data_IF_540626865520
#
_entry.id   IF_540626865520
#
_cell.length_a   1.000
_cell.length_b   1.000
_cell.length_c   1.000
_cell.angle_alpha   90.00
_cell.angle_beta   90.00
_cell.angle_gamma   90.00
#
_symmetry.space_group_name_H-M   'P 1'
#
loop_
_entity.id
_entity.type
_entity.pdbx_description
1 polymer ?
#
# COMPACT_ATOMS: atom_id res chain seq x y z
N UNK A 1 -18.86 26.02 23.06
CA UNK A 1 -17.50 25.54 22.62
C UNK A 1 -16.39 26.64 23.88
N UNK A 2 -16.15 25.76 24.84
CA UNK A 2 -15.03 26.06 25.67
C UNK A 2 -13.52 26.73 24.94
N UNK A 3 -13.67 28.01 24.83
CA UNK A 3 -12.22 28.58 24.10
C UNK A 3 -11.35 27.76 25.32
N UNK A 4 -10.65 26.99 24.76
CA UNK A 4 -9.25 26.77 25.25
C UNK A 4 -8.45 28.06 25.01
N UNK A 5 -7.81 28.57 26.19
CA UNK A 5 -7.16 29.37 25.84
C UNK A 5 -5.08 28.94 25.68
N UNK A 6 -5.04 29.83 24.00
CA UNK A 6 -3.86 29.29 23.20
C UNK A 6 -2.47 28.64 24.42
N UNK A 7 -2.53 29.31 25.60
CA UNK A 7 -1.42 29.65 26.95
C UNK A 7 -1.78 28.05 27.27
N UNK A 8 -2.80 27.31 27.09
CA UNK A 8 -3.01 25.89 28.14
C UNK A 8 -3.33 24.53 26.91
N UNK A 9 -2.81 25.43 26.10
CA UNK A 9 -2.73 23.70 24.69
C UNK A 9 -1.83 23.20 24.53
N UNK A 10 -2.04 21.66 25.20
CA UNK A 10 -1.50 20.71 24.93
C UNK A 10 -1.03 20.17 23.31
N UNK A 11 0.19 19.47 23.27
CA UNK A 11 0.70 19.33 21.61
C UNK A 11 -0.47 17.91 21.75
N UNK A 12 -0.85 17.31 22.89
CA UNK A 12 -2.29 16.32 22.22
C UNK A 12 -3.10 16.52 21.53
N UNK A 13 -3.95 17.31 22.29
CA UNK A 13 -5.05 18.46 22.00
C UNK A 13 -4.63 19.09 20.74
N UNK A 14 -3.63 19.38 20.01
CA UNK A 14 -3.23 20.36 18.91
C UNK A 14 -3.03 19.53 17.51
N UNK A 15 -2.64 18.20 18.00
CA UNK A 15 -2.21 17.06 17.21
C UNK A 15 -3.76 16.57 16.77
N UNK A 16 -4.49 16.34 17.51
CA UNK A 16 -6.13 16.18 17.72
C UNK A 16 -6.91 16.92 16.54
N UNK A 17 -6.72 18.35 16.61
CA UNK A 17 -7.45 19.09 16.15
C UNK A 17 -6.67 19.49 14.91
N UNK A 18 -5.42 19.30 14.32
CA UNK A 18 -4.96 19.18 12.97
C UNK A 18 -5.03 18.19 12.40
N UNK A 19 -5.21 17.05 13.23
CA UNK A 19 -4.99 15.62 11.80
C UNK A 19 -7.04 15.70 11.85
N UNK A 20 -7.82 16.53 12.95
CA UNK A 20 -9.11 16.26 12.27
C UNK A 20 -9.51 17.49 11.33
N UNK A 21 -8.58 18.36 11.03
CA UNK A 21 -8.75 19.37 9.79
C UNK A 21 -8.14 18.43 8.73
N UNK A 22 -7.38 17.24 8.31
CA UNK A 22 -6.82 16.93 7.42
C UNK A 22 -7.36 15.95 6.30
N UNK A 23 -8.70 16.93 5.64
CA UNK A 23 -9.67 15.74 5.17
C UNK A 23 -9.15 15.55 3.30
N UNK A 24 -8.27 16.50 3.04
CA UNK A 24 -8.25 15.87 1.65
C UNK A 24 -7.19 15.40 1.58
N UNK A 25 -6.57 14.35 2.85
CA UNK A 25 -5.45 13.39 2.88
C UNK A 25 -6.44 12.19 2.25
N UNK A 26 -5.55 10.85 1.39
CA UNK A 26 -6.13 9.77 1.25
C UNK A 26 -6.13 8.82 2.37
N UNK A 27 -6.92 8.06 1.82
CA UNK A 27 -6.98 7.08 3.50
C UNK A 27 -6.07 6.49 3.93
N UNK A 28 -5.14 5.85 3.21
CA UNK A 28 -3.83 5.62 3.77
C UNK A 28 -2.97 6.33 4.55
N UNK A 29 -2.60 7.79 4.25
CA UNK A 29 -1.62 8.47 4.40
C UNK A 29 -2.55 9.51 5.20
N UNK A 30 -3.98 9.26 5.96
CA UNK A 30 -4.56 9.36 7.15
C UNK A 30 -4.55 8.68 8.14
N UNK A 31 -4.80 7.54 7.81
CA UNK A 31 -4.75 6.08 8.97
C UNK A 31 -2.89 5.95 9.41
N UNK A 32 -1.97 6.53 8.64
CA UNK A 32 -0.60 6.71 9.08
C UNK A 32 -0.64 7.63 9.93
N UNK A 33 -0.86 8.67 9.48
CA UNK A 33 -0.95 9.65 10.44
C UNK A 33 -1.09 9.91 11.74
N UNK A 34 -2.41 9.38 11.83
CA UNK A 34 -3.45 8.52 12.85
C UNK A 34 -2.58 7.57 13.95
N UNK A 35 -1.84 6.92 13.15
CA UNK A 35 -1.17 5.66 13.95
C UNK A 35 0.01 5.79 14.58
N UNK A 36 0.99 7.59 13.81
CA UNK A 36 2.07 7.43 14.46
C UNK A 36 1.49 8.92 15.37
N UNK A 37 0.92 9.53 15.32
CA UNK A 37 0.15 10.19 16.41
C UNK A 37 -0.13 9.40 17.88
N UNK A 38 -0.92 8.62 17.62
CA UNK A 38 -1.58 7.65 18.74
C UNK A 38 -0.35 6.91 19.19
N UNK A 39 0.16 5.96 18.29
CA UNK A 39 1.49 5.37 18.68
C UNK A 39 2.38 6.24 19.62
N UNK A 40 2.98 7.08 18.63
CA UNK A 40 3.78 7.44 19.30
C UNK A 40 4.46 9.29 19.88
N UNK A 41 3.32 10.00 19.22
CA UNK A 41 3.39 11.71 19.49
C UNK A 41 2.98 11.55 20.68
N UNK A 42 1.45 11.79 21.15
CA UNK A 42 0.59 11.65 22.09
C UNK A 42 1.24 11.01 23.36
N UNK A 43 1.91 9.49 23.37
CA UNK A 43 2.30 9.05 24.22
C UNK A 43 3.43 10.10 25.09
N UNK A 44 4.15 10.49 23.97
CA UNK A 44 5.83 10.76 24.67
C UNK A 44 5.68 12.10 24.60
N UNK A 45 5.02 13.03 23.90
CA UNK A 45 5.02 14.86 23.60
C UNK A 45 3.33 15.04 24.26
N UNK A 46 2.17 14.78 24.25
CA UNK A 46 1.06 15.19 24.40
C UNK A 46 0.73 15.52 25.67
N UNK A 47 1.40 15.64 26.67
CA UNK A 47 1.11 16.45 28.09
C UNK A 47 1.67 18.02 28.03
N UNK A 48 2.60 17.70 27.18
CA UNK A 48 3.38 19.23 27.19
C UNK A 48 3.00 19.84 26.26
N UNK A 49 2.70 21.12 27.14
CA UNK A 49 1.85 22.70 26.33
C UNK A 49 2.59 22.39 25.36
N UNK A 50 2.03 23.58 23.97
CA UNK A 50 2.04 23.65 22.62
C UNK A 50 3.33 24.55 23.07
N UNK A 51 3.03 25.75 23.49
CA UNK A 51 4.48 26.28 23.71
C UNK A 51 5.44 26.43 24.30
N UNK A 52 5.45 25.20 25.12
CA UNK A 52 6.70 24.54 25.83
C UNK A 52 7.40 23.57 25.46
N UNK A 53 7.26 23.06 23.81
CA UNK A 53 7.44 22.13 23.55
C UNK A 53 8.93 22.63 22.89
N UNK A 54 9.54 21.78 22.73
CA UNK A 54 11.44 21.80 22.65
C UNK A 54 12.20 20.66 21.83
N UNK A 55 13.16 21.47 21.39
CA UNK A 55 14.05 20.52 20.67
C UNK A 55 14.44 19.05 21.33
N UNK A 56 14.96 18.97 22.56
CA UNK A 56 15.50 18.01 23.94
C UNK A 56 14.22 16.96 24.02
N UNK A 57 12.62 17.53 23.87
CA UNK A 57 11.71 16.70 24.07
C UNK A 57 11.23 15.91 23.23
N UNK A 58 11.81 16.10 21.73
CA UNK A 58 11.53 15.63 20.61
C UNK A 58 13.04 14.69 20.62
N UNK A 59 13.68 14.85 20.91
CA UNK A 59 15.29 13.95 20.99
C UNK A 59 14.88 12.45 22.27
N UNK A 60 14.31 13.27 23.03
CA UNK A 60 13.97 12.43 23.97
C UNK A 60 12.63 10.94 24.04
N UNK A 61 12.43 11.71 22.71
CA UNK A 61 11.20 10.82 22.40
C UNK A 61 11.28 9.75 20.79
N UNK A 62 12.21 10.45 20.50
CA UNK A 62 13.26 9.39 19.22
C UNK A 62 13.74 8.45 20.06
N UNK A 63 14.72 8.66 21.27
CA UNK A 63 15.54 7.90 21.56
C UNK A 63 14.33 6.88 22.15
N UNK A 64 13.25 7.12 22.57
CA UNK A 64 12.54 6.02 23.90
C UNK A 64 12.30 5.50 22.41
N UNK A 65 11.34 5.66 21.11
CA UNK A 65 10.78 4.89 20.39
C UNK A 65 12.01 3.78 19.39
N UNK A 66 13.18 4.64 19.10
CA UNK A 66 14.13 3.83 19.36
C UNK A 66 14.32 2.38 20.32
N UNK A 67 14.49 3.23 20.81
CA UNK A 67 14.63 1.61 22.37
C UNK A 67 13.59 0.89 22.14
N UNK A 68 12.09 0.92 21.48
CA UNK A 68 10.99 0.61 21.60
C UNK A 68 10.15 0.46 22.98
N UNK A 69 10.64 1.67 23.80
CA UNK A 69 9.64 2.12 24.97
C UNK A 69 8.80 2.25 24.65
N UNK A 70 7.43 1.39 24.92
CA UNK A 70 5.98 1.32 24.80
C UNK A 70 5.79 0.27 23.43
N UNK A 71 6.86 -0.27 23.15
CA UNK A 71 6.30 -0.91 22.23
C UNK A 71 7.45 -1.94 21.13
N UNK A 72 7.04 -1.70 20.10
CA UNK A 72 8.81 -2.39 19.66
C UNK A 72 9.36 -1.42 19.17
N UNK A 73 10.86 -1.83 18.89
CA UNK A 73 11.95 -0.78 18.73
C UNK A 73 11.59 -0.40 17.07
N UNK A 74 11.74 1.42 16.79
CA UNK A 74 11.29 1.93 15.37
C UNK A 74 12.94 1.45 14.69
N UNK A 75 12.60 1.40 13.70
CA UNK A 75 13.97 1.32 12.52
C UNK A 75 13.93 2.89 12.54
N UNK A 76 15.27 3.52 11.72
CA UNK A 76 15.94 4.92 11.57
C UNK A 76 14.48 5.56 10.40
N UNK A 77 13.86 4.15 9.81
CA UNK A 77 13.03 4.75 8.55
C UNK A 77 12.01 5.14 8.77
N UNK A 78 11.59 4.45 10.24
CA UNK A 78 10.08 4.72 10.39
C UNK A 78 10.11 5.98 11.59
N UNK A 79 11.29 6.17 12.36
CA UNK A 79 11.71 7.57 12.95
C UNK A 79 11.32 8.61 12.74
N UNK A 80 12.35 8.67 10.70
CA UNK A 80 11.97 9.65 10.07
C UNK A 80 10.81 10.16 9.71
N UNK A 81 9.75 9.11 9.62
CA UNK A 81 8.26 8.99 9.05
C UNK A 81 7.71 9.93 9.96
N UNK A 82 7.67 9.39 11.30
CA UNK A 82 6.97 9.71 12.13
C UNK A 82 7.61 11.33 12.46
N UNK A 83 8.89 11.47 12.58
CA UNK A 83 9.32 13.30 12.22
C UNK A 83 8.53 13.87 11.76
N UNK A 84 8.55 13.01 10.12
CA UNK A 84 8.12 14.18 8.62
C UNK A 84 6.48 14.21 9.37
N UNK A 85 5.72 14.00 10.17
CA UNK A 85 4.39 14.01 10.23
C UNK A 85 4.15 15.06 11.69
N UNK A 86 4.86 15.13 12.63
CA UNK A 86 5.30 15.70 13.86
C UNK A 86 5.55 17.27 13.03
N UNK A 87 6.92 17.57 12.29
CA UNK A 87 7.33 18.82 11.55
C UNK A 87 6.19 19.28 10.76
N UNK A 88 5.28 18.15 9.73
CA UNK A 88 4.15 18.77 8.96
C UNK A 88 3.32 19.71 10.32
N UNK A 89 2.86 18.85 11.47
CA UNK A 89 2.04 19.48 12.29
C UNK A 89 2.38 20.69 12.90
N UNK A 90 3.61 20.73 13.23
CA UNK A 90 4.28 21.84 14.19
C UNK A 90 4.33 22.95 13.03
N UNK A 91 4.45 22.59 11.78
CA UNK A 91 4.72 23.85 10.67
C UNK A 91 3.16 24.44 10.32
N UNK A 92 2.61 23.87 10.67
CA UNK A 92 0.99 24.24 10.78
C UNK A 92 0.66 25.01 11.76
N UNK A 93 1.21 24.80 12.92
CA UNK A 93 0.96 25.67 14.10
C UNK A 93 1.74 26.52 13.62
N UNK A 94 2.94 27.05 13.06
CA UNK A 94 3.50 28.27 13.16
C UNK A 94 2.47 29.37 11.98
N UNK A 95 2.49 28.32 11.24
CA UNK A 95 1.25 29.11 10.10
C UNK A 95 0.01 29.65 10.86
N UNK A 96 -0.28 28.95 11.77
CA UNK A 96 -1.73 29.83 12.28
C UNK A 96 -1.37 30.40 13.80
N UNK A 97 0.11 30.91 13.48
CA UNK A 97 0.90 31.69 14.61
C UNK A 97 0.06 30.95 16.25
N UNK A 98 -0.05 30.04 16.64
CA UNK A 98 0.24 29.05 17.90
C UNK A 98 1.48 28.74 18.26
N UNK A 99 2.53 28.98 17.60
CA UNK A 99 3.64 28.99 18.48
C UNK A 99 4.74 29.48 17.36
N UNK A 100 5.85 30.52 17.90
CA UNK A 100 6.57 31.49 16.96
C UNK A 100 7.53 30.78 16.00
N UNK A 101 8.09 29.18 16.47
CA UNK A 101 8.55 28.50 15.54
C UNK A 101 8.47 27.34 15.74
N UNK A 102 9.08 25.94 14.74
CA UNK A 102 9.17 24.51 15.00
C UNK A 102 9.87 24.49 15.60
N UNK A 103 9.69 23.73 16.96
CA UNK A 103 10.96 22.95 17.42
C UNK A 103 11.75 21.75 16.75
N UNK A 104 11.16 21.50 15.40
CA UNK A 104 11.32 20.05 14.86
C UNK A 104 12.16 20.45 13.76
N UNK A 105 12.43 21.71 12.94
CA UNK A 105 13.79 21.80 12.33
C UNK A 105 14.64 22.01 11.84
N UNK A 106 15.92 21.54 13.19
CA UNK A 106 17.03 21.34 13.98
C UNK A 106 17.20 19.67 14.12
N UNK A 107 16.11 18.74 14.22
CA UNK A 107 16.33 17.49 14.54
C UNK A 107 17.53 16.85 14.04
N UNK A 108 18.16 16.60 14.73
CA UNK A 108 19.51 15.65 13.72
C UNK A 108 19.27 14.04 13.92
N UNK A 109 18.59 13.39 13.04
CA UNK A 109 17.93 11.87 13.29
C UNK A 109 19.25 11.00 12.85
N UNK A 110 19.58 9.70 13.61
CA UNK A 110 20.52 9.24 12.87
C UNK A 110 20.12 8.70 11.48
N UNK A 111 21.12 8.31 11.21
CA UNK A 111 21.15 8.26 9.67
C UNK A 111 20.72 6.90 9.15
N UNK A 112 20.20 7.38 7.57
CA UNK A 112 19.89 5.95 7.20
C UNK A 112 20.68 5.16 5.67
N UNK A 113 20.69 3.76 6.79
CA UNK A 113 21.39 2.94 5.86
C UNK A 113 20.55 1.95 4.92
N UNK A 114 20.23 2.45 3.50
CA UNK A 114 18.47 1.79 3.09
C UNK A 114 19.30 0.79 2.43
N UNK A 115 19.60 -0.44 2.81
CA UNK A 115 19.98 -1.75 1.59
C UNK A 115 18.67 -1.47 0.47
N UNK A 116 19.42 -0.92 -0.91
CA UNK A 116 18.92 -1.10 -1.99
C UNK A 116 18.33 -2.34 -2.33
N UNK A 117 17.35 -2.26 -2.56
CA UNK A 117 16.80 -4.22 -2.81
C UNK A 117 17.88 -4.17 -4.74
N UNK A 118 18.21 -5.59 -4.75
CA UNK A 118 18.73 -6.36 -5.56
C UNK A 118 17.63 -6.42 -7.05
N UNK A 119 17.53 -5.70 -8.09
CA UNK A 119 16.97 -6.20 -9.06
C UNK A 119 17.02 -7.70 -9.34
N UNK A 120 15.95 -8.59 -9.70
CA UNK A 120 15.69 -9.78 -10.44
C UNK A 120 16.62 -9.94 -11.44
N UNK A 121 17.07 -10.51 -12.12
CA UNK A 121 17.69 -11.17 -13.14
C UNK A 121 16.73 -11.53 -13.91
N UNK A 122 16.59 -11.57 -15.19
CA UNK A 122 15.76 -12.44 -16.27
C UNK A 122 15.50 -13.48 -16.07
N UNK A 123 16.96 -14.43 -15.64
CA UNK A 123 16.68 -15.94 -15.24
C UNK A 123 15.83 -16.28 -14.18
N UNK A 124 16.17 -14.83 -13.01
CA UNK A 124 15.49 -14.95 -12.05
C UNK A 124 14.23 -14.86 -12.30
N UNK A 125 13.34 -13.92 -12.70
CA UNK A 125 12.11 -13.78 -13.31
C UNK A 125 11.36 -14.98 -13.92
N UNK A 126 12.11 -16.11 -14.81
CA UNK A 126 11.55 -16.76 -15.38
C UNK A 126 11.07 -17.88 -14.62
N UNK A 127 12.45 -18.12 -13.52
CA UNK A 127 12.65 -19.29 -12.86
C UNK A 127 11.48 -19.43 -11.81
N UNK A 128 10.89 -18.13 -11.25
CA UNK A 128 9.58 -17.51 -10.38
C UNK A 128 8.49 -18.09 -11.32
N UNK A 129 8.34 -17.75 -12.33
CA UNK A 129 7.26 -18.10 -13.16
C UNK A 129 7.13 -19.09 -13.72
N UNK A 130 7.58 -19.83 -13.79
CA UNK A 130 8.21 -21.93 -14.15
C UNK A 130 7.45 -21.95 -12.57
N UNK A 131 8.30 -22.04 -11.28
CA UNK A 131 7.69 -22.51 -10.20
C UNK A 131 6.36 -22.24 -9.97
N UNK A 132 5.90 -20.83 -10.30
CA UNK A 132 4.24 -20.74 -10.02
C UNK A 132 3.31 -20.89 -10.94
N UNK A 133 4.09 -22.32 -12.05
CA UNK A 133 3.06 -22.00 -12.99
C UNK A 133 1.31 -22.47 -13.25
N UNK A 134 0.97 -22.73 -11.52
CA UNK A 134 -0.24 -23.62 -10.95
C UNK A 134 -0.54 -22.56 -10.24
N UNK A 135 -0.41 -21.69 -9.60
CA UNK A 135 -0.34 -20.73 -8.85
C UNK A 135 -1.57 -19.83 -9.71
N UNK A 136 -2.66 -19.82 -9.37
CA UNK A 136 -3.80 -18.52 -10.00
C UNK A 136 -3.08 -17.07 -9.78
N UNK A 137 -2.13 -16.84 -9.03
CA UNK A 137 -1.50 -15.59 -9.06
C UNK A 137 -0.66 -15.30 -10.24
N UNK A 138 -0.20 -16.31 -11.04
CA UNK A 138 1.02 -16.69 -11.98
C UNK A 138 0.48 -15.47 -13.43
N UNK A 139 -0.72 -15.41 -13.42
CA UNK A 139 -1.13 -14.37 -14.38
C UNK A 139 -0.91 -13.05 -13.49
N UNK A 140 -1.12 -12.50 -12.50
CA UNK A 140 -0.86 -11.10 -11.82
C UNK A 140 0.35 -10.88 -11.73
N UNK A 141 1.50 -12.03 -11.54
CA UNK A 141 3.13 -11.84 -11.22
C UNK A 141 3.61 -11.30 -12.44
N UNK A 142 3.00 -12.66 -13.95
CA UNK A 142 3.56 -12.25 -15.57
C UNK A 142 3.44 -10.65 -15.84
N UNK A 143 1.85 -10.04 -15.65
CA UNK A 143 1.57 -8.74 -15.79
C UNK A 143 2.55 -7.56 -15.36
N UNK A 144 2.48 -8.03 -13.70
CA UNK A 144 3.72 -7.24 -12.97
C UNK A 144 5.24 -7.09 -13.31
N UNK A 145 5.72 -8.14 -13.67
CA UNK A 145 7.12 -8.21 -14.41
C UNK A 145 6.96 -7.73 -16.01
N UNK A 146 6.17 -7.67 -16.69
CA UNK A 146 6.11 -7.27 -18.05
C UNK A 146 5.77 -5.90 -18.27
N UNK A 147 5.23 -5.17 -17.61
CA UNK A 147 4.50 -4.05 -17.43
C UNK A 147 5.12 -3.48 -16.67
N UNK A 148 5.79 -3.27 -15.21
CA UNK A 148 6.51 -2.90 -14.38
C UNK A 148 5.61 -1.78 -13.90
N UNK A 149 4.04 -2.33 -13.46
CA UNK A 149 2.95 -1.51 -12.90
C UNK A 149 3.06 -2.04 -11.47
N UNK A 150 2.52 -1.35 -10.31
CA UNK A 150 2.77 -1.29 -8.81
C UNK A 150 1.50 -2.16 -8.50
N UNK A 151 2.07 -2.96 -7.77
CA UNK A 151 1.21 -4.34 -7.49
C UNK A 151 -0.35 -3.61 -7.57
N UNK A 152 -0.50 -2.63 -6.52
CA UNK A 152 -2.26 -2.28 -6.10
C UNK A 152 -3.00 -1.64 -7.37
N UNK A 153 -2.17 -1.26 -8.46
CA UNK A 153 -2.49 -0.36 -9.95
C UNK A 153 -3.15 -2.13 -10.66
N UNK A 154 -2.45 -3.08 -10.47
CA UNK A 154 -2.61 -4.36 -11.31
C UNK A 154 -3.61 -5.33 -10.44
N UNK A 155 -3.79 -4.97 -9.51
CA UNK A 155 -4.92 -5.69 -8.35
C UNK A 155 -6.10 -4.86 -9.02
N UNK A 156 -5.94 -3.41 -9.12
CA UNK A 156 -6.97 -2.66 -9.38
C UNK A 156 -7.40 -2.86 -11.01
N UNK A 157 -6.78 -3.50 -11.72
CA UNK A 157 -7.21 -3.20 -12.98
C UNK A 157 -8.55 -3.59 -12.77
N UNK A 158 -9.23 -3.26 -14.19
CA UNK A 158 -10.59 -3.79 -14.51
C UNK A 158 -10.89 -3.86 -15.83
N UNK A 159 -11.41 -4.68 -16.51
CA UNK A 159 -11.53 -5.90 -17.33
C UNK A 159 -12.07 -4.40 -18.43
N UNK A 160 -12.98 -3.37 -18.61
CA UNK A 160 -13.05 -1.93 -19.43
C UNK A 160 -12.18 -1.37 -19.31
N UNK A 161 -10.97 -1.40 -18.76
CA UNK A 161 -10.04 -0.77 -18.42
C UNK A 161 -8.74 -1.61 -19.59
N UNK A 162 -8.92 -2.83 -20.20
CA UNK A 162 -7.80 -3.72 -20.85
C UNK A 162 -8.42 -3.62 -22.23
N UNK A 163 -7.66 -3.35 -23.24
CA UNK A 163 -7.40 -3.63 -24.70
C UNK A 163 -6.74 -4.03 -25.10
N UNK A 164 -7.32 -5.63 -25.16
CA UNK A 164 -6.88 -7.03 -25.61
C UNK A 164 -6.29 -6.84 -27.36
N UNK A 165 -7.04 -6.18 -28.47
CA UNK A 165 -6.80 -5.97 -29.49
C UNK A 165 -6.02 -4.96 -29.77
N UNK A 166 -6.67 -3.80 -29.12
CA UNK A 166 -5.19 -2.78 -29.20
C UNK A 166 -4.10 -2.75 -28.63
N UNK A 167 -3.69 -3.88 -27.61
CA UNK A 167 -2.76 -3.96 -27.12
C UNK A 167 -2.31 -2.88 -25.66
N UNK A 168 -3.36 -2.63 -25.18
CA UNK A 168 -2.94 -1.49 -24.43
C UNK A 168 -3.66 -1.81 -23.07
N UNK A 169 -3.34 -1.23 -21.56
CA UNK A 169 -3.84 -1.23 -20.95
C UNK A 169 -3.60 0.21 -20.15
N UNK A 170 -5.16 0.50 -19.46
CA UNK A 170 -5.48 1.84 -19.21
C UNK A 170 -5.17 1.95 -17.16
N UNK A 171 -4.23 2.57 -16.80
CA UNK A 171 -4.08 2.26 -15.55
C UNK A 171 -5.14 3.87 -15.13
N UNK A 172 -6.34 3.29 -14.36
CA UNK A 172 -7.23 4.22 -13.84
C UNK A 172 -7.33 4.54 -12.52
N UNK A 173 -6.76 3.30 -11.90
CA UNK A 173 -7.72 3.06 -10.22
C UNK A 173 -6.15 1.56 -9.62
N UNK A 174 -6.20 2.41 -8.64
CA UNK A 174 -5.33 1.39 -7.27
C UNK A 174 -6.14 0.69 -6.55
N UNK A 175 -5.70 -0.62 -5.65
CA UNK A 175 -6.27 -0.91 -4.54
C UNK A 175 -5.46 -0.76 -3.65
N UNK A 176 -5.25 -0.06 -2.08
CA UNK A 176 -4.56 -0.37 -0.93
C UNK A 176 -4.87 -0.95 -0.43
N UNK A 177 -4.52 -1.36 0.61
CA UNK A 177 -4.64 -2.05 1.88
C UNK A 177 -4.60 -0.71 3.21
N UNK A 178 -5.75 -0.42 4.03
CA UNK A 178 -5.55 0.24 5.36
C UNK A 178 -6.69 -0.84 6.15
N UNK A 179 -6.06 -0.90 7.32
CA UNK A 179 -5.86 -2.10 8.24
C UNK A 179 -6.99 -3.22 7.94
N UNK A 180 -6.21 -4.24 7.17
CA UNK A 180 -6.79 -5.15 6.66
C UNK A 180 -7.75 -5.04 5.47
N UNK A 181 -8.14 -3.70 5.11
CA UNK A 181 -9.47 -3.76 4.25
C UNK A 181 -8.83 -3.19 2.43
N UNK A 182 -9.24 -3.93 1.44
CA UNK A 182 -9.03 -3.13 0.58
C UNK A 182 -10.03 -1.54 0.48
N UNK A 183 -9.29 -0.47 -0.24
CA UNK A 183 -9.75 0.74 -0.70
C UNK A 183 -8.76 1.31 -2.26
N UNK A 184 -10.34 1.26 -2.63
CA UNK A 184 -9.66 1.76 -3.96
C UNK A 184 -9.75 3.03 -3.44
N UNK A 185 -9.00 3.60 -4.69
CA UNK A 185 -8.33 4.82 -4.66
C UNK A 185 -7.55 5.43 -6.20
N UNK A 186 -7.50 6.77 -6.27
CA UNK A 186 -6.56 7.24 -7.65
C UNK A 186 -5.21 6.77 -7.43
N UNK A 187 -4.33 6.57 -8.69
CA UNK A 187 -2.91 6.79 -8.43
C UNK A 187 -2.53 7.48 -7.87
N UNK A 188 -1.28 7.29 -7.20
CA UNK A 188 -0.39 8.32 -6.53
C UNK A 188 0.32 9.46 -7.80
N UNK A 189 0.36 9.62 -9.23
CA UNK A 189 0.29 10.40 -10.10
C UNK A 189 -0.73 11.59 -9.71
N UNK A 190 -0.52 12.75 -9.95
CA UNK A 190 -1.57 13.40 -10.26
C UNK A 190 -2.15 13.89 -11.92
N UNK A 191 -1.72 13.77 -12.88
CA UNK A 191 -2.02 13.37 -14.28
C UNK A 191 -2.78 11.46 -14.37
N UNK A 192 -4.10 11.90 -14.89
CA UNK A 192 -4.82 10.76 -15.00
C UNK A 192 -4.08 9.88 -16.11
N UNK A 193 -4.77 8.20 -15.90
CA UNK A 193 -4.60 7.59 -17.07
C UNK A 193 -3.40 7.24 -17.74
N UNK A 194 -2.79 6.41 -16.87
CA UNK A 194 -1.12 6.16 -17.95
C UNK A 194 -1.26 5.04 -18.82
N UNK A 195 -1.57 5.33 -20.39
CA UNK A 195 -1.59 3.85 -20.91
C UNK A 195 -0.38 3.27 -20.92
N UNK A 196 -0.16 1.64 -20.92
CA UNK A 196 0.89 0.72 -20.78
C UNK A 196 0.48 0.04 -22.42
N UNK A 197 1.70 -0.34 -23.11
CA UNK A 197 1.49 -0.72 -23.97
C UNK A 197 1.48 -2.50 -23.51
N UNK A 198 1.10 -3.30 -23.97
CA UNK A 198 1.05 -5.36 -23.83
C UNK A 198 1.83 -5.93 -24.82
N UNK A 199 2.70 -6.56 -24.95
CA UNK A 199 3.14 -7.75 -25.71
C UNK A 199 1.88 -8.79 -25.94
N UNK A 200 1.98 -9.60 -27.32
CA UNK A 200 1.73 -11.03 -27.75
C UNK A 200 1.43 -11.56 -26.58
N UNK A 201 2.57 -12.02 -26.03
CA UNK A 201 2.64 -12.84 -24.65
C UNK A 201 1.43 -12.35 -23.47
N UNK A 202 1.50 -11.40 -23.42
CA UNK A 202 0.69 -10.61 -22.47
C UNK A 202 -0.50 -10.62 -22.36
N UNK A 203 -0.96 -10.56 -23.90
CA UNK A 203 -2.29 -10.66 -24.21
C UNK A 203 -3.26 -12.08 -24.07
N UNK A 204 -2.16 -13.46 -24.25
CA UNK A 204 -2.35 -14.46 -24.47
C UNK A 204 -2.90 -14.53 -22.95
N UNK A 205 -2.13 -14.58 -22.36
CA UNK A 205 -2.27 -14.98 -20.92
C UNK A 205 -3.58 -14.32 -19.87
N UNK A 206 -3.80 -12.68 -20.49
CA UNK A 206 -5.23 -12.24 -20.29
C UNK A 206 -6.19 -12.64 -20.83
N UNK A 207 -6.03 -13.02 -22.11
CA UNK A 207 -7.43 -13.82 -22.32
C UNK A 207 -7.57 -15.55 -21.78
N UNK A 208 -6.47 -16.36 -21.88
CA UNK A 208 -6.88 -17.22 -20.77
C UNK A 208 -6.81 -17.23 -19.14
N UNK A 209 -6.86 -16.14 -18.39
CA UNK A 209 -6.96 -15.45 -17.57
C UNK A 209 -8.36 -15.62 -17.76
N UNK A 210 -9.10 -14.49 -18.53
CA UNK A 210 -10.43 -14.11 -18.81
C UNK A 210 -11.54 -15.52 -18.78
N UNK A 211 -11.15 -16.48 -19.64
CA UNK A 211 -11.85 -17.42 -19.79
C UNK A 211 -11.51 -18.41 -18.78
N UNK A 212 -10.63 -18.74 -17.66
CA UNK A 212 -10.77 -19.00 -16.13
C UNK A 212 -11.54 -18.42 -15.43
N UNK A 213 -11.43 -17.23 -15.42
CA UNK A 213 -12.60 -16.36 -14.13
C UNK A 213 -14.14 -16.52 -14.93
N UNK A 214 -14.56 -16.90 -16.08
CA UNK A 214 -15.65 -17.01 -16.91
C UNK A 214 -16.44 -18.33 -16.31
N UNK A 215 -15.26 -19.29 -16.18
CA UNK A 215 -15.63 -21.04 -15.67
C UNK A 215 -15.81 -20.60 -13.71
N UNK A 216 -14.89 -20.14 -13.13
CA UNK A 216 -15.07 -19.64 -11.95
C UNK A 216 -16.71 -18.35 -11.70
N UNK A 217 -16.88 -18.05 -12.80
CA UNK A 217 -18.13 -16.71 -12.31
C UNK A 217 -18.91 -17.65 -12.44
N UNK A 218 -19.35 -18.74 -13.75
CA UNK A 218 -20.71 -19.88 -13.93
C UNK A 218 -20.43 -21.04 -12.66
N UNK A 219 -19.52 -21.14 -12.45
CA UNK A 219 -19.77 -21.85 -11.28
C UNK A 219 -20.25 -21.15 -9.55
N UNK A 220 -19.74 -20.30 -9.56
CA UNK A 220 -20.54 -19.53 -8.47
C UNK A 220 -22.09 -18.94 -8.74
N UNK A 221 -22.14 -18.82 -9.82
CA UNK A 221 -23.66 -18.31 -10.10
C UNK A 221 -23.95 -17.34 -9.53
N UNK A 222 -25.10 -16.70 -9.10
CA UNK A 222 -25.49 -15.46 -8.13
C UNK A 222 -24.80 -15.51 -6.93
N UNK A 223 -24.10 -16.26 -6.26
CA UNK A 223 -22.82 -15.48 -5.29
C UNK A 223 -21.75 -14.77 -5.68
N UNK A 224 -21.50 -15.13 -7.16
CA UNK A 224 -20.31 -14.52 -7.77
C UNK A 224 -20.37 -13.04 -7.28
N UNK A 225 -19.34 -12.32 -6.90
CA UNK A 225 -19.09 -11.09 -6.53
C UNK A 225 -18.50 -10.25 -7.85
N UNK A 226 -19.64 -9.45 -8.67
CA UNK A 226 -19.04 -8.39 -9.79
C UNK A 226 -18.23 -7.77 -9.93
N UNK A 227 -17.04 -7.17 -9.17
CA UNK A 227 -16.22 -6.40 -9.24
C UNK A 227 -15.46 -5.48 -10.77
N UNK A 228 -16.06 -6.35 -11.63
CA UNK A 228 -15.32 -5.95 -13.08
C UNK A 228 -13.94 -6.55 -13.01
N UNK A 229 -13.26 -6.78 -11.84
CA UNK A 229 -11.40 -6.62 -11.74
C UNK A 229 -11.09 -7.67 -12.52
N UNK A 230 -10.22 -7.75 -13.34
CA UNK A 230 -9.12 -8.70 -14.06
C UNK A 230 -8.50 -9.32 -12.86
N UNK A 231 -8.44 -9.14 -11.94
CA UNK A 231 -7.52 -9.95 -10.83
C UNK A 231 -8.29 -10.05 -9.56
N UNK A 232 -9.29 -11.25 -9.37
CA UNK A 232 -10.00 -11.36 -8.10
C UNK A 232 -9.46 -12.73 -7.35
N UNK A 233 -10.55 -12.80 -6.24
CA UNK A 233 -10.63 -13.85 -5.48
C UNK A 233 -11.74 -14.94 -6.42
N UNK A 234 -11.76 -16.47 -5.47
CA UNK A 234 -12.29 -17.50 -6.63
C UNK A 234 -13.99 -16.81 -6.83
N UNK A 235 -14.09 -16.28 -5.44
CA UNK A 235 -15.59 -15.82 -5.41
C UNK A 235 -16.09 -14.20 -6.35
N UNK A 236 -14.94 -13.66 -7.03
CA UNK A 236 -15.18 -12.58 -7.65
C UNK A 236 -14.70 -11.04 -6.84
N UNK A 237 -14.51 -11.27 -5.81
CA UNK A 237 -14.11 -10.07 -5.17
C UNK A 237 -12.91 -9.82 -5.27
N UNK A 238 -12.35 -8.23 -4.80
CA UNK A 238 -11.12 -7.96 -5.33
C UNK A 238 -9.69 -8.86 -4.45
N UNK A 239 -9.26 -9.17 -4.79
CA UNK A 239 -7.80 -9.54 -3.77
C UNK A 239 -6.77 -8.18 -3.16
N UNK A 240 -7.01 -8.45 -1.85
CA UNK A 240 -6.48 -7.70 -0.81
C UNK A 240 -4.68 -7.77 -1.30
N UNK A 241 -4.58 -6.56 -1.47
CA UNK A 241 -3.29 -6.35 -1.44
C UNK A 241 -2.04 -7.49 -0.97
N UNK A 242 -1.87 -7.24 0.41
CA UNK A 242 -1.06 -7.90 1.17
C UNK A 242 -1.05 -9.33 0.86
N UNK A 243 -2.11 -9.82 -0.08
CA UNK A 243 -2.31 -11.60 -0.46
C UNK A 243 -1.27 -11.96 -1.19
N UNK A 244 -1.23 -10.75 -2.17
CA UNK A 244 -0.18 -10.88 -3.01
C UNK A 244 1.40 -10.49 -2.71
N UNK A 245 1.46 -10.13 -1.88
CA UNK A 245 3.40 -9.69 -1.32
C UNK A 245 3.49 -11.07 -0.70
N UNK A 246 2.55 -11.53 0.37
CA UNK A 246 2.39 -12.94 1.02
C UNK A 246 2.77 -14.32 0.19
N UNK A 247 1.63 -14.16 -0.85
CA UNK A 247 2.52 -15.49 -1.96
C UNK A 247 3.18 -14.77 -2.59
N UNK A 248 4.42 -14.15 -3.06
CA UNK A 248 5.51 -13.53 -3.53
C UNK A 248 6.37 -14.33 -2.39
N UNK A 249 6.48 -14.36 -0.73
CA UNK A 249 7.16 -14.17 0.08
C UNK A 249 7.21 -15.75 0.14
N UNK A 250 6.39 -16.61 0.42
CA UNK A 250 5.78 -17.65 0.81
C UNK A 250 6.89 -18.16 -0.42
N UNK A 251 7.70 -19.63 0.19
CA UNK A 251 8.27 -20.78 -1.19
C UNK A 251 6.68 -21.56 -1.69
N UNK A 252 7.19 -21.82 -2.79
CA UNK A 252 5.88 -22.32 -3.60
C UNK A 252 5.33 -23.73 -2.89
N UNK A 253 4.25 -23.92 -2.73
CA UNK A 253 3.40 -24.39 -1.78
C UNK A 253 3.36 -25.80 -2.91
N UNK A 254 3.52 -27.03 -2.77
CA UNK A 254 2.81 -27.74 -3.39
C UNK A 254 1.13 -27.67 -3.38
N UNK A 255 0.64 -27.41 -4.29
CA UNK A 255 -1.11 -27.04 -4.57
C UNK A 255 -1.59 -28.91 -4.12
N UNK A 256 -2.26 -28.96 -3.24
CA UNK A 256 -2.80 -29.94 -2.80
C UNK A 256 -3.57 -30.72 -3.66
N UNK A 257 -3.24 -32.05 -4.33
CA UNK A 257 -3.63 -32.66 -4.98
C UNK A 257 -4.92 -32.81 -5.63
N UNK A 258 -6.13 -32.22 -4.62
CA UNK A 258 -7.55 -32.79 -4.36
C UNK A 258 -8.85 -32.34 -5.23
N UNK A 259 -8.13 -30.71 -6.26
CA UNK A 259 -8.63 -30.24 -7.40
C UNK A 259 -8.84 -30.58 -8.46
N UNK A 260 -8.12 -31.39 -9.07
CA UNK A 260 -8.02 -31.67 -10.41
C UNK A 260 -9.05 -31.87 -10.87
N UNK A 261 -9.78 -30.86 -12.00
CA UNK A 261 -10.17 -31.30 -13.14
C UNK A 261 -8.98 -31.12 -14.26
N UNK A 262 -8.76 -32.40 -14.74
CA UNK A 262 -7.92 -32.62 -15.89
C UNK A 262 -7.60 -31.65 -17.09
N UNK A 263 -6.64 -30.72 -17.30
CA UNK A 263 -6.42 -29.56 -18.60
C UNK A 263 -5.49 -30.85 -19.38
N UNK A 264 -6.11 -31.67 -19.62
CA UNK A 264 -4.61 -32.51 -20.68
C UNK A 264 -6.04 -33.71 -21.38
N UNK A 265 -6.38 -32.79 -22.14
CA UNK A 265 -7.08 -33.23 -23.50
C UNK A 265 -7.27 -32.40 -25.03
N UNK A 266 -6.09 -31.68 -24.91
CA UNK A 266 -5.74 -30.30 -26.40
C UNK A 266 -4.22 -30.75 -26.38
N UNK A 267 -3.91 -31.53 -26.32
CA UNK A 267 -2.76 -32.10 -27.51
C UNK A 267 -2.53 -33.30 -28.01
N UNK A 268 -2.83 -33.65 -29.11
CA UNK A 268 -2.18 -34.58 -30.04
C UNK A 268 -2.20 -33.99 -31.35
N UNK A 269 -0.66 -34.43 -31.86
CA UNK A 269 -0.66 -34.10 -33.33
C UNK A 269 -1.25 -34.64 -34.09
N UNK A 270 -2.29 -33.91 -35.37
CA UNK A 270 -2.17 -34.73 -36.33
C UNK A 270 -0.69 -34.24 -37.65
#
# INVERSE_FOLDING_TARGET
MVGVSAHSLTVGEYLETWLAGKHALKPKTMSLYRDFTTNYLVPHLGQIRLLQLRAHHLDRMYLAIALGMRGRPLSPSTIRRVHAVLRSALNSAVKRRLIPYSPADHIELAPENPKRPKPWTVKECQTFLRDIADDRLVNLYHLILFTGMRRGEAIGLRWEDVDLDGRCLSVVQQITEVHGRGVVGTPKIKRGTRLIPIDDGTVAILRRHQEMQDVERAAWGPAWNDAGLVFTREDGRALPPEYATRHFQAPPQPVAADLRLPLAAFLRPG
#
